data_IF_561361522617
#
_entry.id   IF_561361522617
#
_cell.length_a   1.000
_cell.length_b   1.000
_cell.length_c   1.000
_cell.angle_alpha   90.00
_cell.angle_beta   90.00
_cell.angle_gamma   90.00
#
_symmetry.space_group_name_H-M   'P 1'
#
loop_
_entity.id
_entity.type
_entity.pdbx_description
1 polymer ?
#
# COMPACT_ATOMS: atom_id res chain seq x y z
N UNK A 1 11.90 21.98 4.23
CA UNK A 1 12.91 21.15 5.54
C UNK A 1 11.91 20.33 6.13
N UNK A 2 11.04 20.82 7.36
CA UNK A 2 9.98 20.10 7.75
C UNK A 2 9.39 19.32 7.08
N UNK A 3 8.53 19.48 5.81
CA UNK A 3 8.11 18.24 5.54
C UNK A 3 8.81 17.49 5.08
N UNK A 4 9.96 17.66 4.30
CA UNK A 4 10.86 16.52 3.98
C UNK A 4 11.78 15.31 5.27
N UNK A 5 11.79 15.67 6.29
CA UNK A 5 11.81 15.33 7.93
C UNK A 5 11.07 14.41 7.55
N UNK A 6 9.71 14.94 7.61
CA UNK A 6 8.73 14.02 8.54
C UNK A 6 8.60 12.70 7.08
N UNK A 7 8.92 12.93 5.78
CA UNK A 7 8.17 12.08 5.10
C UNK A 7 9.68 11.02 5.49
N UNK A 8 10.69 11.47 5.24
CA UNK A 8 11.87 10.43 5.37
C UNK A 8 11.25 9.74 6.82
N UNK A 9 10.91 10.58 8.20
CA UNK A 9 10.71 9.55 9.18
C UNK A 9 9.49 8.66 9.10
N UNK A 10 9.10 8.94 8.29
CA UNK A 10 7.82 7.95 7.49
C UNK A 10 8.12 6.87 7.47
N UNK A 11 9.10 7.12 6.19
CA UNK A 11 9.70 6.13 5.12
C UNK A 11 10.85 4.89 6.13
N UNK A 12 11.38 5.71 7.03
CA UNK A 12 12.29 5.00 8.33
C UNK A 12 11.00 3.86 8.33
N UNK A 13 10.04 4.44 9.11
CA UNK A 13 8.91 3.66 10.61
C UNK A 13 8.36 2.69 9.41
N UNK A 14 8.12 2.70 8.22
CA UNK A 14 7.54 2.05 7.67
C UNK A 14 8.42 0.91 6.67
N UNK A 15 9.92 1.22 7.33
CA UNK A 15 10.83 0.28 6.51
C UNK A 15 11.08 -1.50 6.73
N UNK A 16 11.20 -2.41 5.72
CA UNK A 16 11.08 -3.21 6.14
C UNK A 16 12.13 -3.75 7.54
N UNK A 17 12.99 -3.17 8.29
CA UNK A 17 13.80 -3.19 9.13
C UNK A 17 13.57 -3.94 10.17
N UNK A 18 12.66 -4.03 10.90
CA UNK A 18 11.31 -4.56 11.62
C UNK A 18 11.06 -6.19 11.36
N UNK A 19 11.12 -6.44 9.80
CA UNK A 19 10.27 -7.13 9.29
C UNK A 19 11.16 -8.61 9.12
N UNK A 20 10.29 -9.87 9.50
CA UNK A 20 11.18 -10.96 9.32
C UNK A 20 11.99 -11.31 8.16
N UNK A 21 12.97 -11.86 8.20
CA UNK A 21 13.66 -12.80 6.83
C UNK A 21 12.48 -13.40 5.73
N UNK A 22 12.98 -12.54 4.87
CA UNK A 22 12.23 -13.05 3.31
C UNK A 22 10.58 -12.33 3.35
N UNK A 23 10.44 -11.57 4.49
CA UNK A 23 8.98 -10.57 4.18
C UNK A 23 9.25 -9.66 3.04
N UNK A 24 9.86 -9.27 2.71
CA UNK A 24 10.13 -8.56 1.14
C UNK A 24 9.82 -9.46 0.01
N UNK A 25 10.76 -10.65 -0.05
CA UNK A 25 10.16 -11.57 -1.53
C UNK A 25 8.96 -11.69 -1.51
N UNK A 26 8.43 -12.57 0.29
CA UNK A 26 6.87 -13.02 0.18
C UNK A 26 5.70 -11.99 -0.38
N UNK A 27 5.95 -10.59 0.27
CA UNK A 27 5.24 -9.52 -0.06
C UNK A 27 4.79 -8.87 -1.91
N UNK A 28 6.14 -9.06 -2.07
CA UNK A 28 5.97 -8.26 -3.49
C UNK A 28 5.20 -10.23 -4.92
N UNK A 29 5.91 -11.34 -3.44
CA UNK A 29 5.14 -12.15 -4.52
C UNK A 29 3.46 -12.22 -4.57
N UNK A 30 3.16 -12.02 -3.13
CA UNK A 30 1.28 -12.36 -2.97
C UNK A 30 0.86 -10.74 -3.76
N UNK A 31 1.42 -9.59 -3.90
CA UNK A 31 0.97 -8.61 -4.34
C UNK A 31 0.91 -9.19 -6.01
N UNK A 32 1.45 -9.41 -6.41
CA UNK A 32 1.41 -10.42 -7.95
C UNK A 32 0.44 -11.37 -8.20
N UNK A 33 0.28 -11.99 -7.08
CA UNK A 33 -0.60 -13.16 -7.01
C UNK A 33 -2.08 -12.26 -7.12
N UNK A 34 -2.07 -11.78 -5.99
CA UNK A 34 -3.02 -11.25 -5.40
C UNK A 34 -3.90 -9.86 -7.00
N UNK A 35 -3.29 -9.56 -7.27
CA UNK A 35 -3.00 -8.74 -8.26
C UNK A 35 -3.92 -9.49 -9.64
N UNK A 36 -3.92 -10.90 -9.80
CA UNK A 36 -4.51 -11.61 -10.57
C UNK A 36 -6.12 -12.14 -10.20
N UNK A 37 -6.94 -11.07 -9.67
CA UNK A 37 -7.84 -11.26 -9.10
C UNK A 37 -8.68 -12.62 -8.18
N UNK A 38 -7.75 -13.37 -7.97
CA UNK A 38 -8.23 -14.62 -7.08
C UNK A 38 -7.64 -14.77 -5.63
N UNK A 39 -8.10 -15.41 -4.81
CA UNK A 39 -7.43 -15.89 -3.71
C UNK A 39 -6.53 -16.76 -4.18
N UNK A 40 -5.07 -16.32 -2.78
CA UNK A 40 -4.35 -16.88 -3.05
C UNK A 40 -3.96 -18.33 -2.08
N UNK A 41 -3.39 -19.52 -2.47
CA UNK A 41 -3.28 -20.54 -1.18
C UNK A 41 -1.71 -20.54 -0.71
N UNK A 42 -1.66 -20.64 0.24
CA UNK A 42 -0.10 -20.66 1.17
C UNK A 42 0.40 -21.64 0.26
N UNK A 43 0.39 -22.62 -0.24
CA UNK A 43 0.81 -23.42 -1.60
C UNK A 43 1.19 -23.10 -2.77
N UNK A 44 0.50 -21.88 -2.95
CA UNK A 44 0.59 -20.84 -4.46
C UNK A 44 1.77 -20.11 -4.29
N UNK A 45 1.59 -19.83 -2.72
CA UNK A 45 2.58 -18.73 -2.38
C UNK A 45 4.10 -19.71 -2.32
N UNK A 46 3.96 -20.93 -1.57
CA UNK A 46 5.10 -21.68 -1.34
C UNK A 46 5.88 -22.14 -2.89
N UNK A 47 4.81 -21.96 -3.75
CA UNK A 47 5.79 -22.72 -5.33
C UNK A 47 5.53 -21.62 -5.82
N UNK A 48 5.45 -20.51 -5.86
CA UNK A 48 5.80 -19.22 -6.54
C UNK A 48 7.54 -18.60 -5.72
N UNK A 49 7.70 -18.56 -4.24
CA UNK A 49 8.57 -18.41 -3.72
C UNK A 49 9.90 -19.75 -3.92
N UNK A 50 9.36 -20.65 -4.04
CA UNK A 50 10.27 -21.67 -4.15
C UNK A 50 10.94 -21.99 -2.51
N UNK A 51 9.96 -21.79 -1.65
CA UNK A 51 9.91 -22.00 -0.04
C UNK A 51 9.48 -23.46 0.56
N UNK A 52 10.21 -24.15 1.29
CA UNK A 52 8.84 -24.32 2.38
C UNK A 52 7.79 -24.17 2.89
N UNK A 53 6.85 -24.95 2.87
CA UNK A 53 5.83 -24.37 3.54
C UNK A 53 5.95 -23.69 5.31
N UNK A 54 6.47 -24.64 5.61
CA UNK A 54 7.02 -23.87 7.09
C UNK A 54 7.43 -22.54 7.09
N UNK A 55 8.38 -22.07 5.85
CA UNK A 55 8.93 -20.52 6.08
C UNK A 55 8.10 -19.68 6.09
N UNK A 56 6.95 -19.71 4.58
CA UNK A 56 5.60 -18.90 4.49
C UNK A 56 4.75 -18.96 5.91
N UNK A 57 4.61 -20.05 6.38
CA UNK A 57 3.77 -19.92 7.58
C UNK A 57 4.43 -18.58 8.08
N UNK A 58 5.68 -19.12 8.68
CA UNK A 58 6.40 -18.36 9.87
C UNK A 58 6.47 -16.74 9.30
N UNK A 59 6.52 -16.62 8.17
CA UNK A 59 6.41 -14.98 8.05
C UNK A 59 5.05 -14.55 8.02
N UNK A 60 3.37 -15.33 7.22
CA UNK A 60 2.54 -15.09 7.46
C UNK A 60 1.96 -14.95 8.97
N UNK A 61 2.13 -16.13 9.99
CA UNK A 61 1.80 -15.37 11.75
C UNK A 61 2.52 -14.16 11.91
N UNK A 62 3.29 -13.53 11.56
CA UNK A 62 3.69 -12.22 11.98
C UNK A 62 2.98 -11.03 10.68
N UNK A 63 1.90 -11.62 10.04
CA UNK A 63 1.16 -10.39 9.05
C UNK A 63 -0.20 -10.60 9.61
N UNK A 64 0.07 -10.02 10.74
CA UNK A 64 -1.31 -10.04 11.50
C UNK A 64 -2.20 -9.58 11.16
N UNK A 65 -2.42 -8.47 10.02
CA UNK A 65 -3.56 -8.12 8.88
C UNK A 65 -3.89 -8.48 8.20
N UNK A 66 -3.55 -10.34 7.78
CA UNK A 66 -3.61 -10.64 6.47
C UNK A 66 -5.16 -11.16 6.37
N UNK A 67 -5.76 -10.99 5.73
CA UNK A 67 -7.44 -11.32 5.02
C UNK A 67 -7.43 -12.78 4.91
N UNK A 68 -7.96 -13.35 5.41
CA UNK A 68 -8.36 -14.67 4.65
C UNK A 68 -9.94 -15.46 3.82
N UNK A 69 -10.18 -15.56 3.44
CA UNK A 69 -11.45 -16.39 3.17
C UNK A 69 -11.97 -17.65 3.67
N UNK A 70 -13.01 -18.31 3.95
CA UNK A 70 -13.60 -19.12 4.71
C UNK A 70 -12.25 -20.81 4.09
N UNK A 71 -11.58 -20.88 2.98
CA UNK A 71 -11.16 -21.88 2.60
C UNK A 71 -9.69 -21.49 3.52
N UNK A 72 -9.11 -20.21 4.09
CA UNK A 72 -7.97 -20.21 4.81
C UNK A 72 -7.14 -19.70 3.57
N UNK A 73 -7.35 -19.23 2.38
CA UNK A 73 -7.02 -18.35 1.45
C UNK A 73 -6.90 -17.38 1.82
N UNK A 74 -5.54 -16.26 1.19
CA UNK A 74 -5.03 -14.88 1.42
C UNK A 74 -5.74 -14.68 0.25
N UNK A 75 -6.74 -13.57 0.97
CA UNK A 75 -7.61 -12.86 -0.31
C UNK A 75 -7.67 -11.05 0.28
N UNK A 76 -6.17 -10.86 0.72
CA UNK A 76 -5.89 -9.38 1.25
C UNK A 76 -4.42 -9.41 2.20
N UNK A 77 -4.07 -8.69 1.79
CA UNK A 77 -2.87 -8.21 2.32
C UNK A 77 -2.16 -6.39 1.68
N UNK A 78 -2.68 -5.67 2.00
CA UNK A 78 -2.74 -4.08 1.61
C UNK A 78 -3.45 -4.19 0.42
N UNK A 79 -3.22 -4.67 -0.66
CA UNK A 79 -4.17 -5.01 -1.61
C UNK A 79 -5.30 -5.92 -1.50
N UNK A 80 -6.04 -6.20 -1.88
CA UNK A 80 -7.68 -6.73 -1.11
C UNK A 80 -8.10 -7.33 -2.81
N UNK A 81 -9.02 -8.45 -2.44
CA UNK A 81 -10.58 -8.73 -3.34
C UNK A 81 -11.64 -8.19 -2.34
N UNK A 82 -11.80 -7.74 -0.91
CA UNK A 82 -12.25 -6.74 -0.05
C UNK A 82 -13.25 -6.06 -0.38
N UNK A 83 -13.98 -5.03 -0.38
CA UNK A 83 -14.30 -3.88 -0.94
C UNK A 83 -13.88 -3.07 0.08
N UNK A 84 -12.95 -1.73 -0.28
CA UNK A 84 -12.58 -0.95 0.36
C UNK A 84 -13.13 0.32 -0.08
N UNK A 85 -12.22 1.75 0.14
CA UNK A 85 -13.02 3.17 -0.64
C UNK A 85 -12.07 3.39 -1.34
N UNK A 86 -10.92 2.51 -2.04
CA UNK A 86 -9.32 2.67 -2.59
C UNK A 86 -9.80 1.69 -3.62
N UNK A 87 -10.60 1.69 -4.81
CA UNK A 87 -10.67 0.95 -6.26
C UNK A 87 -9.24 1.05 -6.73
N UNK A 88 -8.78 -0.11 -7.04
CA UNK A 88 -7.35 -0.35 -7.94
C UNK A 88 -7.49 -1.30 -8.74
N UNK A 89 -7.71 -1.16 -10.06
CA UNK A 89 -8.19 -1.41 -11.39
C UNK A 89 -6.55 -1.91 -11.38
N UNK A 90 -6.28 -3.35 -12.70
CA UNK A 90 -5.29 -3.97 -13.29
C UNK A 90 -5.81 -4.63 -14.24
N UNK A 91 -5.42 -4.27 -15.31
CA UNK A 91 -5.83 -5.31 -16.87
C UNK A 91 -7.32 -5.62 -16.15
N UNK A 92 -8.08 -4.91 -16.13
CA UNK A 92 -9.70 -4.86 -16.28
C UNK A 92 -10.47 -5.40 -14.94
N UNK A 93 -9.97 -5.88 -14.38
CA UNK A 93 -9.96 -6.54 -12.77
C UNK A 93 -9.80 -5.33 -11.55
N UNK A 94 -11.25 -5.32 -10.92
CA UNK A 94 -11.46 -4.79 -10.24
C UNK A 94 -10.87 -5.19 -8.85
N UNK A 95 -9.88 -4.63 -8.56
CA UNK A 95 -9.42 -4.93 -6.87
C UNK A 95 -9.55 -3.61 -5.69
N UNK A 96 -8.82 -3.79 -4.94
CA UNK A 96 -9.23 -2.70 -3.65
C UNK A 96 -7.86 -3.18 -3.04
N UNK A 97 -7.47 -1.34 -2.46
CA UNK A 97 -6.05 -1.19 -1.23
C UNK A 97 -6.68 -0.90 0.15
N UNK A 98 -6.31 -0.86 1.01
CA UNK A 98 -5.87 -0.13 2.25
C UNK A 98 -6.51 0.70 2.57
N UNK A 99 -5.11 1.80 1.98
CA UNK A 99 -5.08 2.98 2.04
C UNK A 99 -4.51 3.78 0.55
N UNK A 100 -4.80 5.37 0.80
CA UNK A 100 -4.55 6.08 -0.22
C UNK A 100 -3.10 6.01 -0.96
N UNK A 101 -1.97 5.19 -0.24
CA UNK A 101 -0.64 5.17 -0.34
C UNK A 101 -0.39 4.19 -0.84
N UNK A 102 -0.96 3.06 -0.48
CA UNK A 102 -0.86 1.55 -1.05
C UNK A 102 -1.31 1.62 -2.29
N UNK A 103 -2.00 1.98 -3.27
CA UNK A 103 -2.43 2.47 -4.44
C UNK A 103 -1.37 3.29 -4.97
N UNK A 104 -0.54 3.81 -4.36
CA UNK A 104 0.31 4.72 -5.19
C UNK A 104 2.08 3.57 -5.17
N UNK A 105 1.78 3.21 -4.40
CA UNK A 105 3.19 1.92 -3.90
C UNK A 105 2.83 0.62 -5.33
N UNK A 106 2.23 0.04 -5.16
CA UNK A 106 1.78 -1.16 -5.40
C UNK A 106 2.39 -1.04 -7.18
N UNK A 107 1.54 -0.40 -8.30
CA UNK A 107 2.38 -1.10 -9.11
C UNK A 107 2.99 -0.70 -9.73
N UNK A 108 4.24 -0.55 -8.82
CA UNK A 108 5.53 -0.58 -8.97
C UNK A 108 6.08 -2.13 -8.36
N UNK A 109 5.63 -2.55 -7.82
CA UNK A 109 5.96 -3.87 -6.85
C UNK A 109 5.66 -4.77 -8.10
N UNK A 110 4.22 -4.51 -8.42
CA UNK A 110 3.16 -5.70 -9.18
C UNK A 110 4.08 -5.42 -10.66
N UNK A 111 4.40 -4.53 -11.35
CA UNK A 111 4.91 -4.18 -12.83
C UNK A 111 3.74 -3.81 -13.66
N UNK A 112 2.75 -3.19 -13.08
CA UNK A 112 1.55 -3.06 -13.70
C UNK A 112 1.21 -1.97 -13.53
N UNK A 113 0.42 -1.16 -14.50
CA UNK A 113 -0.26 0.52 -14.16
C UNK A 113 -1.58 -0.06 -13.80
N UNK A 114 -2.52 0.56 -13.06
CA UNK A 114 -3.31 0.47 -12.00
C UNK A 114 -4.50 1.92 -12.32
N UNK A 115 -5.24 1.82 -12.59
CA UNK A 115 -6.49 2.84 -12.94
C UNK A 115 -7.06 2.98 -11.09
N UNK A 116 -7.10 4.17 -10.21
CA UNK A 116 -7.51 4.09 -8.98
C UNK A 116 -8.43 5.30 -8.76
N UNK A 117 -8.92 4.92 -8.50
CA UNK A 117 -10.56 5.75 -7.59
C UNK A 117 -10.84 5.54 -6.39
N UNK A 118 -10.98 6.91 -5.85
CA UNK A 118 -11.53 6.99 -4.37
C UNK A 118 -12.44 8.12 -3.83
N UNK A 119 -12.46 8.37 -2.88
CA UNK A 119 -13.26 9.52 -2.37
C UNK A 119 -12.74 10.25 -1.53
N UNK A 120 -13.09 11.90 -1.35
CA UNK A 120 -12.45 12.43 -0.15
C UNK A 120 -12.61 12.32 0.65
N UNK A 121 -12.12 11.97 2.05
CA UNK A 121 -12.30 11.50 3.20
C UNK A 121 -12.96 12.66 3.63
N UNK A 122 -13.26 13.90 3.45
CA UNK A 122 -13.57 14.94 3.90
C UNK A 122 -14.93 15.65 3.34
N UNK A 123 -15.19 15.11 2.11
CA UNK A 123 -16.42 15.68 1.08
C UNK A 123 -17.21 14.57 0.43
N UNK A 124 -16.79 13.46 0.36
CA UNK A 124 -17.20 12.41 -0.22
C UNK A 124 -17.35 12.88 -2.06
N UNK A 125 -16.15 13.65 -2.49
CA UNK A 125 -16.63 14.00 -3.90
C UNK A 125 -15.59 13.05 -4.26
N UNK A 126 -15.61 12.52 -5.87
CA UNK A 126 -14.49 11.52 -6.19
C UNK A 126 -13.42 12.30 -6.48
N UNK A 127 -12.35 11.02 -6.69
CA UNK A 127 -10.63 11.65 -6.83
C UNK A 127 -10.33 10.34 -7.55
N UNK A 128 -9.53 10.18 -8.54
CA UNK A 128 -9.26 9.39 -9.52
C UNK A 128 -8.21 9.66 -10.09
N UNK A 129 -7.16 8.96 -10.14
CA UNK A 129 -5.59 8.51 -10.69
C UNK A 129 -5.46 7.50 -11.42
N UNK A 130 -4.34 7.70 -12.60
CA UNK A 130 -3.29 6.78 -13.27
C UNK A 130 -2.55 6.70 -12.64
N UNK A 131 -1.89 5.60 -12.27
CA UNK A 131 -0.34 4.96 -11.01
C UNK A 131 0.16 4.05 -12.25
N UNK A 132 1.08 4.16 -13.11
CA UNK A 132 2.32 3.29 -13.76
C UNK A 132 3.33 3.02 -12.76
N UNK A 133 4.28 2.28 -12.83
CA UNK A 133 5.70 1.89 -12.02
C UNK A 133 6.50 3.13 -11.83
N UNK A 134 6.38 4.33 -12.60
CA UNK A 134 7.34 4.72 -12.58
C UNK A 134 6.64 6.28 -12.80
N UNK A 135 5.75 6.81 -12.65
CA UNK A 135 4.54 7.54 -12.47
C UNK A 135 3.39 7.45 -12.38
N UNK A 136 2.52 8.61 -12.21
CA UNK A 136 1.31 9.25 -12.29
C UNK A 136 0.84 9.98 -13.08
N UNK A 137 -0.79 9.67 -13.46
CA UNK A 137 -1.11 10.79 -14.41
C UNK A 137 -2.86 11.20 -14.17
N UNK A 138 -3.71 12.02 -15.07
CA UNK A 138 -4.45 11.94 -15.01
C UNK A 138 -5.39 12.30 -13.30
N UNK A 139 -4.19 12.69 -12.66
CA UNK A 139 -5.35 13.07 -11.22
C UNK A 139 -6.43 14.29 -11.31
N UNK A 140 -7.39 13.85 -10.90
CA UNK A 140 -8.73 14.22 -10.85
C UNK A 140 -9.43 14.52 -9.42
N UNK A 141 -9.38 15.41 -8.83
CA UNK A 141 -9.07 16.52 -8.88
C UNK A 141 -7.65 17.30 -8.97
N UNK A 142 -7.20 18.30 -10.14
CA UNK A 142 -5.80 18.33 -10.00
C UNK A 142 -5.31 18.84 -8.62
N UNK A 143 -5.85 19.31 -7.90
CA UNK A 143 -5.45 19.57 -6.79
C UNK A 143 -5.31 18.53 -5.35
N UNK A 144 -5.64 17.06 -5.87
CA UNK A 144 -5.93 16.15 -5.00
C UNK A 144 -4.39 16.22 -3.75
N UNK A 145 -4.80 15.54 -2.91
CA UNK A 145 -4.09 15.67 -1.72
C UNK A 145 -4.07 14.37 -0.73
N UNK A 146 -2.77 13.91 -0.32
CA UNK A 146 -3.05 12.77 0.61
C UNK A 146 -2.83 13.22 2.21
N UNK A 147 -3.60 12.46 3.24
CA UNK A 147 -2.90 12.03 4.85
C UNK A 147 -2.32 11.16 4.60
N UNK A 148 -0.90 12.22 5.69
CA UNK A 148 -0.08 10.92 6.42
C UNK A 148 0.02 10.85 7.68
N UNK A 149 0.53 9.59 8.65
CA UNK A 149 0.33 9.82 9.78
C UNK A 149 1.97 9.41 10.10
N UNK A 150 2.36 8.99 11.35
CA UNK A 150 3.58 8.63 11.72
C UNK A 150 3.39 7.42 12.26
N UNK A 151 3.73 5.66 11.64
CA UNK A 151 3.19 4.94 12.40
C UNK A 151 3.25 4.81 13.49
N UNK A 152 2.34 4.45 14.46
CA UNK A 152 2.86 3.80 15.60
C UNK A 152 3.46 2.74 16.14
N UNK A 153 4.36 2.40 16.80
CA UNK A 153 4.50 1.52 17.36
C UNK A 153 3.36 0.04 18.06
N UNK A 154 3.20 0.01 17.30
CA UNK A 154 1.69 -1.48 17.30
C UNK A 154 2.07 -2.71 16.24
N UNK A 155 1.31 -3.58 16.07
CA UNK A 155 1.10 -4.78 15.36
C UNK A 155 0.63 -4.86 14.33
N UNK A 156 -0.42 -4.01 14.12
CA UNK A 156 -1.37 -3.87 13.21
C UNK A 156 -1.24 -2.75 12.16
N UNK A 157 -0.53 -3.00 11.53
CA UNK A 157 -0.25 -1.36 10.15
C UNK A 157 -1.92 -1.23 9.70
N UNK A 158 -2.86 -1.29 9.65
CA UNK A 158 -4.33 -1.07 9.22
C UNK A 158 -4.58 -0.33 9.83
N UNK A 159 -4.77 -0.43 11.46
CA UNK A 159 -5.06 0.47 12.35
C UNK A 159 -4.37 1.46 13.10
N UNK A 160 -3.19 0.94 12.96
CA UNK A 160 -1.95 2.28 12.96
C UNK A 160 -1.96 3.53 11.95
N UNK A 161 -1.79 3.04 10.67
CA UNK A 161 -1.47 3.49 9.61
C UNK A 161 -2.44 3.82 9.24
N UNK A 162 -3.34 2.92 7.87
CA UNK A 162 -3.78 2.60 6.66
C UNK A 162 -5.53 3.65 7.06
N UNK A 163 -5.64 3.47 8.15
CA UNK A 163 -7.14 3.89 8.76
C UNK A 163 -7.01 5.69 8.50
N UNK A 164 -5.92 5.87 8.55
CA UNK A 164 -5.40 7.52 8.55
C UNK A 164 -5.11 7.96 7.01
N UNK A 165 -5.03 7.00 6.50
CA UNK A 165 -3.96 7.61 4.98
C UNK A 165 -5.11 7.67 4.07
N UNK A 166 -5.52 9.08 3.48
CA UNK A 166 -6.86 9.26 2.77
C UNK A 166 -6.63 10.11 1.27
N UNK A 167 -7.25 10.15 0.14
CA UNK A 167 -7.49 11.32 -0.33
C UNK A 167 -7.99 12.51 0.56
N UNK A 168 -7.73 13.36 -0.36
CA UNK A 168 -8.68 14.57 -0.68
C UNK A 168 -8.68 14.98 -1.49
N UNK A 169 -10.17 15.82 -2.38
CA UNK A 169 -10.17 16.33 -2.96
C UNK A 169 -9.26 17.81 -3.88
N UNK A 170 -8.83 18.72 -2.71
CA UNK A 170 -7.39 19.51 -2.25
C UNK A 170 -6.75 19.75 -1.26
N UNK A 171 -5.99 20.10 -1.51
CA UNK A 171 -4.84 20.73 -0.14
C UNK A 171 -5.37 21.78 0.95
N UNK A 172 -6.10 22.49 0.70
CA UNK A 172 -6.96 23.21 1.48
C UNK A 172 -8.31 22.24 1.89
N UNK A 173 -9.21 21.50 1.90
CA UNK A 173 -9.85 20.60 1.77
C UNK A 173 -9.47 19.80 3.49
N UNK A 174 -8.05 19.17 2.24
CA UNK A 174 -7.32 18.44 3.49
C UNK A 174 -6.62 18.68 4.73
N UNK A 175 -6.35 20.63 4.84
CA UNK A 175 -6.04 21.13 5.89
C UNK A 175 -6.79 21.62 6.94
N UNK A 176 -8.04 21.46 6.39
CA UNK A 176 -9.24 22.07 7.41
C UNK A 176 -9.71 20.62 8.10
N UNK A 177 -9.91 19.58 7.60
CA UNK A 177 -10.01 18.31 7.90
C UNK A 177 -8.52 17.88 8.97
N UNK A 178 -7.54 17.95 8.74
CA UNK A 178 -6.47 17.49 9.94
C UNK A 178 -5.72 19.14 10.59
N UNK A 179 -7.03 20.01 10.52
CA UNK A 179 -7.06 21.25 12.04
C UNK A 179 -7.69 20.28 13.08
N UNK A 180 -8.81 19.22 12.89
CA UNK A 180 -9.04 18.65 13.62
C UNK A 180 -8.94 17.31 13.95
N UNK A 181 -7.47 16.70 13.54
CA UNK A 181 -7.00 15.92 13.53
C UNK A 181 -5.27 15.76 14.07
N UNK A 182 -5.13 15.46 15.15
CA UNK A 182 -3.60 15.56 15.97
C UNK A 182 -2.95 14.85 14.91
N UNK A 183 -1.20 14.89 14.44
CA UNK A 183 -0.31 13.87 14.20
C UNK A 183 -0.59 13.76 12.55
N UNK A 184 -1.45 14.44 11.83
CA UNK A 184 -1.62 14.55 10.45
C UNK A 184 -0.77 15.41 9.65
N UNK A 185 -0.06 14.65 8.97
CA UNK A 185 0.49 15.98 7.92
C UNK A 185 -0.06 15.67 6.09
N UNK A 186 -0.22 16.91 5.52
CA UNK A 186 -1.02 16.24 4.37
C UNK A 186 0.05 17.23 3.53
N UNK A 187 0.28 15.72 2.25
CA UNK A 187 1.22 15.87 0.65
C UNK A 187 0.00 15.92 0.01
N UNK A 188 0.89 16.81 -0.91
CA UNK A 188 0.52 16.50 -2.65
C UNK A 188 0.52 14.74 -3.19
N UNK A 189 -0.32 14.22 -3.93
CA UNK A 189 -0.15 13.20 -4.25
C UNK A 189 0.93 12.84 -5.18
N UNK A 190 1.75 13.67 -5.98
CA UNK A 190 3.25 13.75 -5.97
C UNK A 190 3.67 13.29 -4.77
N UNK A 191 4.15 14.35 -4.18
CA UNK A 191 5.05 14.12 -2.52
C UNK A 191 4.36 12.58 -2.36
N UNK A 192 3.74 11.97 -1.83
CA UNK A 192 3.00 10.48 -1.36
C UNK A 192 3.46 9.78 -2.61
N UNK A 193 3.49 10.08 -4.23
CA UNK A 193 3.94 8.62 -4.96
C UNK A 193 5.45 8.62 -4.68
N UNK A 194 6.40 9.99 -4.75
CA UNK A 194 7.54 9.91 -4.42
C UNK A 194 7.95 9.41 -3.29
N UNK A 195 6.92 9.66 -2.06
CA UNK A 195 7.27 8.38 -0.81
C UNK A 195 6.93 6.90 -0.89
N UNK A 196 6.03 6.73 -1.97
CA UNK A 196 6.14 5.51 -2.14
C UNK A 196 6.94 4.50 -2.96
N UNK A 197 7.71 5.26 -3.81
CA UNK A 197 8.77 5.01 -4.88
C UNK A 197 10.14 4.51 -3.82
N UNK A 198 10.25 5.55 -2.62
CA UNK A 198 11.62 5.36 -1.30
C UNK A 198 10.87 4.22 -1.16
N UNK A 199 9.88 4.17 -0.68
CA UNK A 199 9.46 2.48 0.60
C UNK A 199 9.99 1.47 -0.56
N UNK A 200 9.02 1.16 -1.70
CA UNK A 200 9.46 0.12 -2.82
C UNK A 200 10.84 0.17 -3.11
N UNK A 201 11.95 1.13 -3.09
CA UNK A 201 13.67 1.18 -3.00
C UNK A 201 13.80 0.35 -1.56
N UNK A 202 13.63 0.78 -0.60
CA UNK A 202 13.58 -0.04 0.71
C UNK A 202 13.17 -1.62 0.49
N UNK A 203 12.17 -1.56 0.06
CA UNK A 203 11.35 -3.05 0.44
C UNK A 203 12.35 -4.14 -0.74
N UNK A 204 12.52 -3.15 -2.01
CA UNK A 204 13.36 -4.58 -3.45
C UNK A 204 15.22 -4.36 -2.67
N UNK A 205 15.26 -3.77 -1.76
CA UNK A 205 16.81 -3.68 -1.49
C UNK A 205 17.03 -5.20 -0.22
N UNK A 206 15.82 -5.40 -0.16
CA UNK A 206 15.86 -6.64 1.53
C UNK A 206 15.23 -8.16 0.45
N UNK A 207 15.20 -8.18 -0.79
CA UNK A 207 15.07 -8.77 -1.60
C UNK A 207 16.37 -9.13 -1.96
N UNK A 208 17.30 -10.70 -1.64
CA UNK A 208 18.47 -11.42 -2.49
C UNK A 208 18.56 -11.18 -4.15
N UNK A 209 19.22 -11.08 -4.58
CA UNK A 209 19.04 -10.74 -6.04
C UNK A 209 19.24 -12.41 -6.56
N UNK A 210 17.92 -12.96 -7.37
CA UNK A 210 18.64 -14.32 -7.70
C UNK A 210 19.75 -14.62 -8.09
N UNK A 211 20.22 -15.39 -7.64
CA UNK A 211 21.61 -16.21 -7.82
C UNK A 211 21.42 -16.89 -9.39
N UNK A 212 21.67 -15.89 -10.48
CA UNK A 212 22.29 -16.59 -12.38
C UNK A 212 22.21 -18.14 -11.85
#
# INVERSE_FOLDING_TARGET
MKHTRYITEIAESLAPANQPEGFGQLFVVLLRELAKGRPVSQTTLAMSLDWPAQQVNAVLERATSTEYDSDGNIVGYGLTLRETSHIFEIDGRRLYAWCALDTLMFPALIGQTARVSSHCAATGAPVSLTVSPNEIRDIAPTDAAVSLVLPQETADIRQSFCCHVHFFASVVTAKDWASKHQGVEIVSVQDAFRLGQELNRHMLQTIPSRKS
#
